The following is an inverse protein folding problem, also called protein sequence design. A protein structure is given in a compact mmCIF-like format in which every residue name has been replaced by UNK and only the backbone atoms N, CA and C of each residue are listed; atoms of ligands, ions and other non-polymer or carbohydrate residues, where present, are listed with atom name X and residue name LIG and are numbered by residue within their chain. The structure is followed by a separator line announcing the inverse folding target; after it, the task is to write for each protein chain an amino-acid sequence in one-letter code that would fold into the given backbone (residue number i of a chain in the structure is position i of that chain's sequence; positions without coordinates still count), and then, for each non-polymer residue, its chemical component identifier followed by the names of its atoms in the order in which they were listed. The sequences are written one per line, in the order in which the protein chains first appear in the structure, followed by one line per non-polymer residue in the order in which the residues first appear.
data_IF_712560271832
#
_entry.id   IF_712560271832
#
_cell.length_a   1.000
_cell.length_b   1.000
_cell.length_c   1.000
_cell.angle_alpha   90.00
_cell.angle_beta   90.00
_cell.angle_gamma   90.00
#
_symmetry.space_group_name_H-M   'P 1'
#
loop_
_entity.id
_entity.type
_entity.pdbx_description
1 polymer ?
#
# COMPACT_ATOMS: atom_id res chain seq x y z
N UNK A 1 0.66 2.39 26.66
CA UNK A 1 0.77 2.15 25.62
C UNK A 1 -0.55 2.09 24.14
N UNK A 2 -0.29 3.70 23.29
CA UNK A 2 -0.98 4.14 22.59
C UNK A 2 -1.51 3.54 21.45
N UNK A 3 -2.28 4.01 20.46
CA UNK A 3 -3.43 3.05 19.56
C UNK A 3 -2.33 2.73 18.36
N UNK A 4 -1.83 3.60 18.16
CA UNK A 4 -0.31 3.44 17.10
C UNK A 4 0.81 2.29 17.23
N UNK A 5 0.94 1.96 18.93
CA UNK A 5 1.87 0.90 19.45
C UNK A 5 1.08 -0.36 19.46
N UNK A 6 -0.33 -0.29 19.75
CA UNK A 6 -0.88 -1.43 19.92
C UNK A 6 -0.91 -2.31 18.54
N UNK A 7 -1.89 -1.21 17.40
CA UNK A 7 -1.34 -1.95 15.93
C UNK A 7 -0.31 -2.30 15.63
N UNK A 8 1.03 -1.43 15.91
CA UNK A 8 2.05 -1.84 15.10
C UNK A 8 2.21 -3.19 15.82
N UNK A 9 2.62 -3.55 17.36
CA UNK A 9 2.95 -4.54 17.64
C UNK A 9 2.13 -5.82 17.27
N UNK A 10 0.96 -5.27 17.25
CA UNK A 10 -0.17 -6.69 15.97
C UNK A 10 0.43 -6.74 15.14
N UNK A 11 0.58 -6.18 14.23
CA UNK A 11 1.27 -6.31 12.65
C UNK A 11 2.75 -6.96 12.69
N UNK A 12 3.29 -6.37 13.82
CA UNK A 12 4.43 -6.92 13.81
C UNK A 12 5.02 -8.38 14.20
N UNK A 13 3.76 -8.83 15.03
CA UNK A 13 3.61 -10.04 15.67
C UNK A 13 2.63 -11.57 15.19
N UNK A 14 1.98 -10.93 14.30
CA UNK A 14 0.70 -11.68 12.94
C UNK A 14 1.93 -12.55 12.22
N UNK A 15 1.61 -14.28 12.49
CA UNK A 15 2.22 -15.00 11.72
C UNK A 15 1.31 -15.50 10.36
N UNK A 16 1.64 -16.41 9.85
CA UNK A 16 0.93 -17.18 8.36
C UNK A 16 0.36 -17.95 9.21
N UNK A 17 0.48 -19.18 10.35
CA UNK A 17 0.51 -20.03 10.95
C UNK A 17 -0.64 -19.87 11.96
N UNK A 18 -0.99 -18.59 12.83
CA UNK A 18 -2.05 -18.17 13.16
C UNK A 18 -3.19 -17.81 11.94
N UNK A 19 -3.04 -17.68 10.73
CA UNK A 19 -4.28 -17.10 9.81
C UNK A 19 -5.11 -18.15 10.00
N UNK A 20 -6.22 -18.30 10.07
CA UNK A 20 -7.36 -18.89 9.57
C UNK A 20 -7.03 -19.63 7.97
N UNK A 21 -7.69 -21.12 7.79
CA UNK A 21 -7.51 -21.36 5.78
C UNK A 21 -8.57 -20.01 5.39
N UNK A 22 -9.82 -19.65 6.03
CA UNK A 22 -10.41 -19.10 5.14
C UNK A 22 -9.91 -17.57 5.17
N UNK A 23 -8.94 -16.60 6.12
CA UNK A 23 -8.40 -15.69 5.52
C UNK A 23 -7.17 -16.20 5.23
N UNK A 24 -6.20 -16.77 4.85
CA UNK A 24 -5.22 -16.92 4.14
C UNK A 24 -6.18 -17.45 2.39
N UNK A 25 -6.82 -18.00 2.26
CA UNK A 25 -7.76 -18.10 1.18
C UNK A 25 -8.24 -16.83 0.55
N UNK A 26 -9.03 -16.30 1.28
CA UNK A 26 -9.63 -14.87 1.25
C UNK A 26 -8.00 -13.74 0.61
N UNK A 27 -7.02 -13.82 1.52
CA UNK A 27 -6.08 -13.22 0.97
C UNK A 27 -5.24 -13.28 -0.08
N UNK A 28 -5.50 -14.84 -0.61
CA UNK A 28 -5.04 -15.24 -1.97
C UNK A 28 -6.29 -14.56 -3.07
N UNK A 29 -7.17 -14.99 -2.81
CA UNK A 29 -8.00 -14.69 -3.65
C UNK A 29 -7.95 -12.94 -4.26
N UNK A 30 -7.55 -11.93 -2.99
CA UNK A 30 -7.37 -10.22 -3.10
C UNK A 30 -6.09 -10.28 -3.92
N UNK A 31 -5.03 -10.75 -3.42
CA UNK A 31 -3.52 -10.73 -3.82
C UNK A 31 -3.65 -10.70 -5.55
N UNK A 32 -4.75 -12.31 -6.16
CA UNK A 32 -4.76 -12.43 -7.46
C UNK A 32 -5.79 -11.44 -8.25
N UNK A 33 -6.64 -10.50 -7.67
CA UNK A 33 -7.97 -9.93 -7.87
C UNK A 33 -6.54 -8.55 -8.22
N UNK A 34 -5.94 -8.10 -7.28
CA UNK A 34 -5.08 -6.98 -7.32
C UNK A 34 -4.11 -6.64 -8.53
N UNK A 35 -3.27 -8.39 -8.37
CA UNK A 35 -2.92 -8.79 -9.86
C UNK A 35 -3.01 -8.68 -11.18
N UNK A 36 -4.52 -8.92 -11.19
CA UNK A 36 -5.42 -8.72 -12.24
C UNK A 36 -5.53 -7.48 -12.54
N UNK A 37 -6.28 -6.88 -11.99
CA UNK A 37 -6.32 -4.98 -12.09
C UNK A 37 -4.88 -4.29 -12.73
N UNK A 38 -3.68 -5.03 -11.96
CA UNK A 38 -2.56 -4.20 -12.34
C UNK A 38 -2.14 -4.49 -14.10
N UNK A 39 -2.66 -5.85 -14.63
CA UNK A 39 -1.88 -6.89 -15.80
C UNK A 39 -3.25 -5.83 -16.68
N UNK A 40 -4.44 -6.15 -15.92
CA UNK A 40 -5.50 -4.87 -17.50
C UNK A 40 -5.12 -3.96 -17.36
N UNK A 41 -5.00 -2.86 -16.32
CA UNK A 41 -4.30 -1.57 -16.28
C UNK A 41 -3.36 -1.27 -17.40
N UNK A 42 -2.21 -2.06 -17.47
CA UNK A 42 -1.16 -1.77 -18.13
C UNK A 42 -1.05 -1.50 -19.55
N UNK A 43 -2.32 -2.18 -20.75
CA UNK A 43 -2.46 -1.49 -22.24
C UNK A 43 -2.98 -0.29 -22.21
N UNK A 44 -3.49 0.08 -20.59
CA UNK A 44 -4.67 1.15 -21.44
C UNK A 44 -3.67 2.73 -21.31
N UNK A 45 -3.74 4.11 -22.09
CA UNK A 45 -3.36 5.30 -22.56
C UNK A 45 -2.61 5.59 -20.88
N UNK A 46 -3.61 5.69 -19.75
CA UNK A 46 -3.06 5.38 -18.42
C UNK A 46 -2.04 4.55 -17.97
N UNK A 47 -1.91 3.65 -18.11
CA UNK A 47 -1.01 2.54 -17.54
C UNK A 47 0.06 2.79 -18.52
N UNK A 48 -0.01 2.71 -19.60
CA UNK A 48 1.59 3.08 -20.57
C UNK A 48 2.11 4.47 -19.83
N UNK A 49 1.82 5.54 -19.46
CA UNK A 49 2.50 6.58 -18.65
C UNK A 49 2.88 6.43 -17.84
N UNK A 50 2.16 5.31 -16.59
CA UNK A 50 2.51 4.86 -15.34
C UNK A 50 3.21 4.12 -15.25
N UNK A 51 4.00 3.35 -16.36
CA UNK A 51 4.89 2.45 -16.68
C UNK A 51 6.30 2.99 -17.03
N UNK A 52 5.73 4.30 -17.80
CA UNK A 52 7.06 5.31 -18.37
C UNK A 52 7.71 5.96 -17.62
N UNK A 53 6.71 6.52 -16.49
CA UNK A 53 7.16 7.39 -15.48
C UNK A 53 8.13 6.57 -14.20
N UNK A 54 7.69 5.44 -13.92
CA UNK A 54 8.02 4.57 -12.99
C UNK A 54 9.66 3.66 -13.32
N UNK A 55 9.48 3.84 -14.86
CA UNK A 55 11.12 3.48 -15.62
C UNK A 55 11.79 4.67 -15.47
N UNK A 56 11.49 5.93 -15.24
CA UNK A 56 12.31 6.98 -15.57
C UNK A 56 12.67 7.21 -13.81
N UNK A 57 11.26 6.88 -12.77
CA UNK A 57 11.97 7.12 -11.40
C UNK A 57 12.73 5.64 -11.15
N UNK A 58 13.02 5.03 -11.50
CA UNK A 58 13.46 3.90 -11.39
C UNK A 58 15.39 3.61 -11.73
N UNK A 59 15.71 4.38 -12.15
CA UNK A 59 17.05 4.75 -12.33
C UNK A 59 18.25 4.07 -12.42
N UNK A 60 17.66 2.85 -13.79
CA UNK A 60 17.71 1.80 -14.23
C UNK A 60 18.51 0.70 -13.00
N UNK A 61 17.62 0.79 -11.89
CA UNK A 61 17.45 -0.34 -10.95
C UNK A 61 16.93 -1.74 -11.36
N UNK A 62 16.86 -3.07 -10.85
CA UNK A 62 15.73 -4.02 -11.11
C UNK A 62 15.88 -5.01 -9.91
N UNK A 63 15.23 -4.37 -8.88
CA UNK A 63 14.82 -4.47 -7.33
C UNK A 63 13.52 -5.52 -7.88
N UNK A 64 12.52 -4.62 -8.56
CA UNK A 64 11.01 -5.15 -8.47
C UNK A 64 10.57 -5.13 -9.84
N UNK A 65 9.48 -5.85 -10.26
CA UNK A 65 8.73 -5.44 -11.41
C UNK A 65 7.49 -4.83 -11.47
N UNK A 66 7.55 -3.95 -12.62
CA UNK A 66 6.25 -3.69 -13.10
C UNK A 66 5.07 -4.80 -13.40
N UNK A 67 4.55 -5.21 -12.72
CA UNK A 67 3.58 -6.36 -13.01
C UNK A 67 2.86 -5.88 -14.18
N UNK A 68 2.68 -6.83 -15.29
CA UNK A 68 1.95 -6.49 -16.72
C UNK A 68 2.81 -6.10 -17.33
N UNK A 69 3.95 -5.04 -16.95
CA UNK A 69 5.22 -5.03 -18.23
C UNK A 69 5.88 -5.76 -18.20
N UNK A 70 6.31 -6.17 -17.48
CA UNK A 70 7.76 -7.28 -17.09
C UNK A 70 8.87 -6.02 -17.01
N UNK A 71 8.71 -4.75 -17.12
CA UNK A 71 9.85 -3.74 -16.82
C UNK A 71 10.55 -4.41 -15.32
N UNK A 72 11.71 -3.96 -15.17
CA UNK A 72 12.44 -4.21 -13.50
C UNK A 72 13.16 -2.26 -13.21
N UNK A 73 12.58 -2.54 -11.88
CA UNK A 73 12.48 -1.07 -11.40
C UNK A 73 13.19 -0.82 -9.88
N UNK A 74 13.44 0.20 -9.42
CA UNK A 74 13.47 0.04 -8.36
C UNK A 74 12.22 -0.22 -7.11
N UNK A 75 12.52 -0.79 -5.82
CA UNK A 75 11.31 -1.12 -4.98
C UNK A 75 10.45 0.06 -4.88
N UNK A 76 11.04 1.30 -4.90
CA UNK A 76 9.79 2.61 -4.39
C UNK A 76 9.00 2.84 -5.93
N UNK A 77 9.61 2.46 -6.79
CA UNK A 77 9.38 3.02 -8.51
C UNK A 77 8.26 1.78 -8.67
N UNK A 78 8.81 0.85 -8.31
CA UNK A 78 7.73 -0.25 -8.41
C UNK A 78 6.20 -0.66 -7.85
N UNK A 79 6.53 -0.23 -6.29
CA UNK A 79 5.72 0.45 -5.35
C UNK A 79 4.97 1.41 -6.08
N UNK A 80 5.29 2.50 -6.40
CA UNK A 80 4.41 3.23 -7.51
C UNK A 80 3.67 2.98 -8.13
N UNK A 81 4.05 2.24 -9.47
CA UNK A 81 3.50 1.61 -10.29
C UNK A 81 2.36 0.37 -10.55
N UNK A 82 2.79 -0.14 -9.07
CA UNK A 82 1.86 -1.54 -9.44
C UNK A 82 0.67 -0.55 -8.30
N UNK A 83 0.42 0.05 -7.83
CA UNK A 83 -0.38 0.72 -6.62
C UNK A 83 -0.97 1.14 -8.00
N UNK A 84 -0.66 2.33 -8.24
CA UNK A 84 -1.46 2.75 -9.59
C UNK A 84 -1.97 1.98 -10.55
N UNK A 85 -1.47 1.17 -11.08
CA UNK A 85 -1.55 -0.15 -11.92
C UNK A 85 -3.18 -0.83 -11.49
N UNK A 86 -2.82 -0.83 -10.29
CA UNK A 86 -4.38 -1.59 -9.79
C UNK A 86 -5.36 -0.84 -9.65
N UNK A 87 -5.40 0.17 -9.77
CA UNK A 87 -6.65 1.72 -9.60
C UNK A 87 -7.05 1.68 -10.97
N UNK A 88 -6.64 2.00 -12.23
CA UNK A 88 -6.39 2.60 -13.26
C UNK A 88 -7.84 1.64 -13.91
N UNK A 89 -8.29 0.49 -13.70
CA UNK A 89 -9.40 0.14 -13.96
C UNK A 89 -10.81 0.51 -13.14
N UNK A 90 -10.58 0.82 -11.99
CA UNK A 90 -11.04 1.37 -10.57
C UNK A 90 -12.60 -0.14 -9.98
N UNK A 91 -11.47 -1.15 -10.72
CA UNK A 91 -12.17 -2.49 -10.40
C UNK A 91 -11.93 -3.25 -8.93
N UNK A 92 -10.40 -2.70 -8.42
CA UNK A 92 -9.92 -3.17 -7.09
C UNK A 92 -11.24 -3.54 -6.07
N UNK A 93 -10.57 -4.43 -5.26
CA UNK A 93 -11.38 -4.61 -4.04
C UNK A 93 -11.63 -3.13 -3.49
N UNK A 94 -12.39 -3.11 -2.05
CA UNK A 94 -12.98 -2.39 -1.54
C UNK A 94 -13.34 -2.81 0.02
N UNK A 95 -12.48 -2.24 1.20
CA UNK A 95 -13.23 -2.11 2.64
C UNK A 95 -13.19 -0.64 3.06
N UNK A 96 -14.56 -0.41 3.57
CA UNK A 96 -15.35 0.46 3.44
C UNK A 96 -15.33 1.54 3.12
N UNK A 97 -14.57 2.82 3.37
CA UNK A 97 -14.15 3.76 1.73
C UNK A 97 -12.98 3.58 1.18
N UNK A 98 -12.30 2.85 1.12
CA UNK A 98 -10.95 2.85 0.18
C UNK A 98 -10.75 1.26 -0.23
N UNK A 99 -9.51 1.18 -0.60
CA UNK A 99 -9.21 0.31 -1.97
C UNK A 99 -7.73 0.07 -1.33
N UNK A 100 -7.52 -1.00 -0.09
CA UNK A 100 -6.35 -1.16 0.51
C UNK A 100 -5.60 -2.68 -0.11
N UNK A 101 -6.73 -2.95 -1.51
CA UNK A 101 -5.62 -4.19 -2.45
C UNK A 101 -4.19 -3.16 -2.56
N UNK A 102 -4.67 -1.70 -3.67
CA UNK A 102 -3.82 -0.57 -3.94
C UNK A 102 -2.07 -0.90 -3.60
N UNK A 103 -2.29 -0.20 -2.24
CA UNK A 103 -1.11 -0.62 -1.55
C UNK A 103 -0.63 -1.64 -0.98
N UNK A 104 -1.47 -2.31 -0.29
CA UNK A 104 -1.16 -3.05 0.21
C UNK A 104 -0.54 -4.14 -0.68
N UNK A 105 -0.88 -5.12 -1.61
CA UNK A 105 -0.26 -5.82 -3.03
C UNK A 105 0.70 -5.57 -3.24
N UNK A 106 0.59 -3.75 -3.93
CA UNK A 106 1.59 -2.77 -4.69
C UNK A 106 2.73 -3.21 -3.94
N UNK A 107 2.97 -2.63 -2.84
CA UNK A 107 3.95 -2.08 -1.73
C UNK A 107 4.72 -3.63 -1.21
N UNK A 108 3.47 -4.64 -1.08
CA UNK A 108 4.03 -5.84 -0.95
C UNK A 108 5.23 -6.54 -1.57
N UNK A 109 4.30 -6.61 -2.85
CA UNK A 109 5.15 -7.48 -3.90
C UNK A 109 6.26 -6.89 -4.88
N UNK A 110 6.56 -5.23 -4.40
CA UNK A 110 7.65 -4.93 -4.34
C UNK A 110 8.36 -5.20 -3.41
N UNK A 111 8.57 -5.04 -2.18
CA UNK A 111 9.27 -5.37 -1.54
C UNK A 111 9.37 -6.64 -0.84
N UNK A 112 8.71 -7.66 -1.46
CA UNK A 112 8.74 -9.39 -1.55
C UNK A 112 9.83 -9.21 -2.41
N UNK A 113 9.42 -8.78 -3.60
CA UNK A 113 10.41 -9.48 -4.77
C UNK A 113 11.86 -8.71 -4.01
N UNK A 114 12.36 -7.62 -3.97
CA UNK A 114 13.19 -7.05 -3.39
C UNK A 114 13.96 -8.24 -2.48
N UNK A 115 13.22 -8.25 -1.27
CA UNK A 115 14.05 -9.32 -0.14
C UNK A 115 13.88 -10.82 -0.52
N UNK A 116 13.26 -11.00 -1.58
CA UNK A 116 13.30 -12.64 -1.77
C UNK A 116 12.27 -13.27 -1.05
N UNK A 117 10.92 -12.72 -0.52
CA UNK A 117 10.59 -13.21 0.57
C UNK A 117 9.04 -14.25 -0.36
N UNK A 118 9.03 -15.07 0.65
CA UNK A 118 8.38 -16.45 0.33
C UNK A 118 6.55 -15.89 0.23
N UNK A 119 5.39 -16.37 -0.59
CA UNK A 119 4.25 -15.95 -0.86
C UNK A 119 3.77 -16.00 0.35
N UNK A 120 3.96 -17.06 1.27
CA UNK A 120 3.21 -17.02 3.12
C UNK A 120 3.74 -15.80 3.55
N UNK A 121 5.13 -15.06 3.39
CA UNK A 121 5.55 -13.54 4.14
C UNK A 121 4.47 -12.83 3.61
N UNK A 122 3.91 -12.80 2.49
CA UNK A 122 3.21 -11.75 1.48
C UNK A 122 1.85 -11.89 1.90
N UNK A 123 1.17 -12.91 2.16
CA UNK A 123 -0.19 -13.42 2.70
C UNK A 123 0.11 -12.35 4.35
N UNK A 124 0.50 -13.11 4.95
CA UNK A 124 0.62 -12.07 6.16
C UNK A 124 0.69 -10.72 6.23
N UNK A 125 2.01 -10.62 5.43
CA UNK A 125 1.79 -9.03 5.25
C UNK A 125 0.67 -8.20 4.51
N UNK A 126 -0.38 -8.80 3.55
CA UNK A 126 -1.42 -8.58 3.43
C UNK A 126 -2.28 -8.01 4.55
N UNK A 127 -2.30 -9.77 4.69
CA UNK A 127 -3.85 -9.91 6.10
C UNK A 127 -3.32 -8.25 7.00
N UNK A 128 -2.23 -8.46 7.81
CA UNK A 128 -1.58 -7.48 8.78
C UNK A 128 -1.95 -5.90 7.99
N UNK A 129 -1.62 -5.90 7.21
CA UNK A 129 -2.16 -4.62 6.54
C UNK A 129 -3.75 -4.16 6.32
N UNK A 130 -4.34 -5.16 6.35
CA UNK A 130 -5.69 -5.07 5.96
C UNK A 130 -6.62 -4.60 7.49
N UNK A 131 -5.79 -5.85 8.03
CA UNK A 131 -6.57 -5.60 9.28
C UNK A 131 -6.50 -4.25 10.51
N UNK A 132 -5.21 -3.33 10.39
CA UNK A 132 -4.74 -2.05 10.38
C UNK A 132 -5.49 -1.24 9.88
N UNK A 133 -5.73 -1.60 8.71
CA UNK A 133 -6.34 -0.57 7.09
C UNK A 133 -7.77 -0.25 7.62
N UNK A 134 -8.26 -1.68 8.17
CA UNK A 134 -9.95 -1.79 8.35
C UNK A 134 -9.98 -1.02 10.17
N UNK A 135 -9.09 -1.33 10.78
CA UNK A 135 -9.24 0.13 12.50
C UNK A 135 -9.15 0.98 12.07
N UNK A 136 -8.25 1.53 11.53
CA UNK A 136 -8.36 2.81 11.30
C UNK A 136 -9.20 3.79 10.20
N UNK A 137 -9.48 2.83 9.11
CA UNK A 137 -10.71 3.30 8.24
C UNK A 137 -11.67 3.27 9.73
N UNK A 138 -12.39 2.67 10.36
CA UNK A 138 -13.39 2.64 10.99
C UNK A 138 -13.44 4.04 11.86
N UNK A 139 -12.16 4.23 12.47
CA UNK A 139 -12.09 5.11 13.64
C UNK A 139 -11.98 6.62 12.39
N UNK A 140 -11.50 6.98 11.81
CA UNK A 140 -11.01 7.88 10.80
C UNK A 140 -12.39 7.91 10.11
N UNK A 141 -13.79 8.03 10.33
CA UNK A 141 -14.72 8.00 9.25
C UNK A 141 -15.23 9.33 9.30
N UNK A 142 -14.78 10.15 8.39
CA UNK A 142 -15.19 11.37 8.40
C UNK A 142 -16.45 11.71 8.19
N UNK A 143 -17.16 13.10 8.84
CA UNK A 143 -18.66 13.27 8.58
C UNK A 143 -18.82 13.67 7.28
N UNK A 144 -20.25 13.70 6.66
CA UNK A 144 -20.51 13.82 5.75
C UNK A 144 -20.22 14.82 5.07
N UNK A 145 -20.26 16.03 5.93
CA UNK A 145 -19.64 17.17 5.34
C UNK A 145 -18.58 17.31 4.99
N UNK A 146 -17.11 16.70 5.84
CA UNK A 146 -15.85 16.33 5.77
C UNK A 146 -15.48 15.37 4.67
N UNK A 147 -16.42 14.67 4.43
CA UNK A 147 -16.47 13.62 3.27
C UNK A 147 -16.51 14.45 1.84
N UNK A 148 -17.56 15.05 1.96
CA UNK A 148 -17.79 16.42 0.53
C UNK A 148 -16.56 17.10 0.29
N UNK A 149 -16.23 17.66 1.40
CA UNK A 149 -14.36 18.54 1.59
C UNK A 149 -13.49 18.05 1.21
N UNK A 150 -13.17 16.71 1.51
CA UNK A 150 -11.99 16.16 2.13
C UNK A 150 -12.01 14.43 1.59
N UNK A 151 -11.52 14.04 0.39
CA UNK A 151 -12.22 12.35 0.34
C UNK A 151 -11.02 11.58 1.13
N UNK A 152 -11.47 11.22 2.14
CA UNK A 152 -10.45 10.56 3.34
C UNK A 152 -9.83 9.61 2.87
N UNK A 153 -10.27 8.95 2.01
CA UNK A 153 -9.93 7.51 1.84
C UNK A 153 -8.11 7.30 1.64
N UNK A 154 -7.72 7.94 0.44
CA UNK A 154 -6.37 8.02 0.58
C UNK A 154 -5.46 8.25 1.48
N UNK A 155 -6.24 9.26 2.60
CA UNK A 155 -5.44 9.50 3.49
C UNK A 155 -4.78 8.33 4.67
N UNK A 156 -5.84 7.63 4.58
CA UNK A 156 -4.97 6.23 5.55
C UNK A 156 -4.27 4.83 4.82
N UNK A 157 -4.26 5.11 3.55
CA UNK A 157 -3.81 3.78 3.00
C UNK A 157 -2.00 3.61 2.61
N UNK A 158 -1.78 4.86 2.96
CA UNK A 158 0.02 4.92 3.35
C UNK A 158 0.25 4.12 4.40
N UNK A 159 -0.52 3.88 5.53
CA UNK A 159 -0.24 2.71 6.94
C UNK A 159 -0.34 1.59 5.93
N UNK A 160 -1.24 1.32 5.09
CA UNK A 160 -1.44 -0.15 4.35
C UNK A 160 -0.30 -0.11 3.99
N UNK A 161 0.36 0.44 3.27
CA UNK A 161 1.91 -0.01 2.49
C UNK A 161 2.88 -0.11 3.36
N UNK A 162 2.74 0.70 4.53
CA UNK A 162 4.18 1.00 5.35
C UNK A 162 4.20 -0.10 6.40
N UNK A 163 3.00 -0.83 6.73
CA UNK A 163 2.73 -2.54 7.20
C UNK A 163 3.19 -3.61 6.64
N UNK A 164 2.47 -3.56 4.78
CA UNK A 164 2.82 -4.32 4.50
C UNK A 164 4.71 -4.95 4.01
N UNK A 165 5.02 -3.61 3.98
CA UNK A 165 6.15 -3.32 3.47
C UNK A 165 7.52 -3.87 4.91
N UNK A 166 6.57 -2.93 6.05
CA UNK A 166 7.51 -3.11 7.21
C UNK A 166 7.41 -4.66 7.51
N UNK A 167 6.14 -5.37 7.42
CA UNK A 167 6.51 -6.53 7.88
C UNK A 167 7.30 -8.05 6.65
N UNK A 168 7.24 -7.78 5.57
CA UNK A 168 8.32 -8.13 4.56
C UNK A 168 9.80 -7.71 5.44
N UNK A 169 9.95 -6.90 5.54
CA UNK A 169 11.40 -6.09 6.52
C UNK A 169 11.73 -6.76 7.20
N UNK A 170 10.40 -7.82 8.17
CA UNK A 170 10.56 -8.12 9.79
C UNK A 170 11.06 -7.17 10.81
N UNK A 171 10.24 -5.79 10.51
CA UNK A 171 10.14 -4.55 11.22
C UNK A 171 9.54 -5.41 12.20
N UNK A 172 10.10 -4.95 14.15
CA UNK A 172 9.78 -5.03 14.86
C UNK A 172 8.82 -4.06 15.32
N UNK A 173 7.72 -4.23 16.21
CA UNK A 173 7.06 -3.34 17.19
C UNK A 173 7.07 -1.97 17.66
N UNK A 174 8.71 -1.79 17.51
CA UNK A 174 9.13 -0.72 18.14
C UNK A 174 9.15 -0.06 16.16
N UNK A 175 9.89 -0.35 15.28
CA UNK A 175 10.04 -0.21 14.08
C UNK A 175 9.05 0.02 13.68
N UNK A 176 8.04 -0.94 13.41
CA UNK A 176 6.97 -1.03 12.91
C UNK A 176 5.95 0.43 13.16
N UNK A 177 5.93 0.83 14.55
CA UNK A 177 5.17 2.26 14.89
C UNK A 177 5.80 3.12 14.50
N UNK A 178 7.04 3.40 14.23
CA UNK A 178 8.03 4.10 13.75
C UNK A 178 7.24 4.62 11.77
N UNK A 179 7.42 3.04 11.26
CA UNK A 179 7.25 3.02 10.02
C UNK A 179 5.16 3.57 9.92
N UNK A 180 4.53 3.46 10.83
CA UNK A 180 3.37 3.95 10.65
C UNK A 180 3.36 5.44 10.95
N UNK A 181 3.98 5.74 11.93
CA UNK A 181 3.99 7.34 12.76
C UNK A 181 4.54 8.00 11.12
N UNK A 182 5.77 7.76 10.27
CA UNK A 182 6.43 8.52 9.24
C UNK A 182 5.56 7.97 8.16
N UNK A 183 4.60 7.33 7.76
CA UNK A 183 3.51 7.58 6.53
C UNK A 183 2.62 8.01 7.18
N UNK A 184 2.38 8.61 8.20
CA UNK A 184 1.38 9.34 8.40
C UNK A 184 1.34 10.69 7.91
N UNK A 185 2.66 11.13 8.19
CA UNK A 185 3.42 11.82 7.93
C UNK A 185 3.66 12.48 6.60
N UNK A 186 3.29 11.54 5.52
CA UNK A 186 3.27 11.53 4.14
C UNK A 186 1.64 11.00 4.09
N UNK A 187 0.84 11.50 4.67
CA UNK A 187 -0.72 11.14 4.46
C UNK A 187 -1.32 12.10 3.60
N UNK A 188 -1.58 12.11 2.59
CA UNK A 188 -2.04 12.63 1.43
C UNK A 188 -3.43 13.54 1.96
N UNK A 189 -3.76 14.84 2.20
CA UNK A 189 -4.40 15.55 2.84
C UNK A 189 -5.57 16.36 1.63
N UNK A 190 -5.41 15.89 0.42
CA UNK A 190 -5.83 16.69 -0.73
C UNK A 190 -7.15 16.35 -0.86
N UNK A 191 -7.97 17.17 -1.78
CA UNK A 191 -9.79 17.02 -2.01
C UNK A 191 -9.51 16.12 -3.54
N UNK A 192 -9.46 14.81 -3.07
CA UNK A 192 -9.75 13.89 -3.87
C UNK A 192 -11.06 13.55 -4.75
N UNK A 193 -12.00 14.17 -3.59
CA UNK A 193 -13.28 14.62 -4.75
C UNK A 193 -13.56 15.23 -6.01
N UNK A 194 -12.42 16.65 -5.86
CA UNK A 194 -12.25 16.98 -7.18
C UNK A 194 -11.83 16.84 -8.28
N UNK A 195 -11.30 15.38 -8.12
CA UNK A 195 -10.46 14.89 -8.98
C UNK A 195 -11.35 14.04 -9.32
N UNK A 196 -12.26 13.27 -8.82
CA UNK A 196 -13.89 13.01 -9.44
C UNK A 196 -14.25 13.30 -10.20
N UNK A 197 -15.12 14.45 -9.34
CA UNK A 197 -15.49 15.17 -10.53
C UNK A 197 -15.29 15.42 -11.78
N UNK A 198 -13.94 16.43 -11.52
CA UNK A 198 -13.45 16.63 -12.37
C UNK A 198 -12.56 15.63 -13.73
N UNK A 199 -13.12 14.55 -13.52
CA UNK A 199 -12.76 13.32 -14.19
C UNK A 199 -11.34 13.04 -14.15
N UNK A 200 -10.67 13.68 -13.44
CA UNK A 200 -8.92 13.80 -13.76
C UNK A 200 -8.60 12.18 -13.63
N UNK A 201 -7.30 12.01 -14.41
CA UNK A 201 -6.48 10.76 -14.23
C UNK A 201 -5.41 10.62 -12.96
N UNK A 202 -5.32 12.27 -12.10
CA UNK A 202 -4.70 12.30 -10.84
C UNK A 202 -5.06 11.59 -9.44
N UNK A 203 -6.41 11.12 -9.91
CA UNK A 203 -7.01 10.13 -9.04
C UNK A 203 -6.31 8.80 -8.71
N UNK A 204 -6.39 8.20 -9.90
CA UNK A 204 -5.19 7.38 -10.54
C UNK A 204 -3.79 7.11 -9.40
N UNK A 205 -3.13 8.29 -9.72
CA UNK A 205 -1.90 8.37 -9.77
C UNK A 205 -1.61 8.64 -8.30
N UNK A 206 -2.36 8.68 -7.47
CA UNK A 206 -2.51 8.72 -6.10
C UNK A 206 -2.21 7.62 -5.10
N UNK A 207 -2.71 6.50 -6.16
CA UNK A 207 -2.74 5.31 -5.10
C UNK A 207 -1.42 4.47 -5.57
N UNK A 208 -0.95 5.05 -6.25
CA UNK A 208 1.04 5.03 -6.78
C UNK A 208 1.43 5.78 -5.46
N UNK A 209 0.95 6.80 -5.49
CA UNK A 209 1.65 7.88 -4.32
C UNK A 209 1.69 7.04 -2.99
N UNK A 210 0.33 6.72 -2.40
CA UNK A 210 0.34 6.59 -1.41
C UNK A 210 1.11 4.66 -1.06
N UNK A 211 1.15 4.02 -2.22
CA UNK A 211 2.16 2.57 -2.06
C UNK A 211 3.58 2.83 -1.88
N UNK A 212 3.74 3.91 -2.88
CA UNK A 212 5.28 4.35 -2.85
C UNK A 212 5.54 5.13 -1.49
N UNK A 213 5.06 6.28 -1.09
CA UNK A 213 5.25 6.80 0.59
C UNK A 213 5.30 5.80 1.68
N UNK A 214 4.01 5.05 2.02
CA UNK A 214 4.26 3.80 2.86
C UNK A 214 5.69 2.81 2.62
N UNK A 215 5.82 2.07 1.76
CA UNK A 215 6.63 1.50 1.25
C UNK A 215 7.90 2.26 2.16
N UNK A 216 8.41 3.45 1.59
CA UNK A 216 9.38 4.65 1.84
C UNK A 216 8.80 4.69 3.05
N UNK A 217 8.60 5.28 3.98
CA UNK A 217 8.33 5.12 5.43
C UNK A 217 8.91 3.76 6.76
N UNK A 218 8.43 2.46 5.77
CA UNK A 218 8.87 1.09 6.14
C UNK A 218 10.14 1.00 5.88
N UNK A 219 11.31 1.52 4.85
CA UNK A 219 12.69 1.33 4.62
C UNK A 219 12.84 2.23 5.44
N UNK A 220 12.77 3.51 5.57
CA UNK A 220 13.18 4.39 6.85
C UNK A 220 13.32 4.12 8.08
N UNK A 221 11.95 3.50 8.11
CA UNK A 221 12.08 2.21 9.92
C UNK A 221 13.23 1.42 10.08
N UNK A 222 13.36 0.58 9.14
CA UNK A 222 14.08 -0.30 8.91
C UNK A 222 15.79 0.19 9.16
N UNK A 223 15.91 1.22 8.71
CA UNK A 223 17.16 1.95 8.78
C UNK A 223 17.42 3.12 10.11
N UNK A 224 16.58 3.84 10.32
CA UNK A 224 16.29 4.65 11.75
C UNK A 224 15.36 4.46 12.36
N UNK A 225 15.75 3.19 13.45
CA UNK A 225 14.73 3.38 14.42
C UNK A 225 14.32 4.39 15.43
N UNK A 226 14.98 5.64 15.59
CA UNK A 226 14.46 6.42 16.28
C UNK A 226 13.93 7.68 15.82
N UNK A 227 12.31 7.06 15.23
CA UNK A 227 11.59 7.54 14.59
C UNK A 227 10.29 8.15 15.50
N UNK A 228 9.84 9.40 15.19
CA UNK A 228 8.83 9.41 16.23
C UNK A 228 7.72 8.87 16.96
N UNK A 229 7.81 8.23 17.97
CA UNK A 229 7.53 7.93 18.76
C UNK A 229 6.14 8.63 19.24
N UNK A 230 5.06 9.38 18.72
CA UNK A 230 3.83 9.80 19.36
C UNK A 230 2.70 8.50 19.83
#
# INVERSE_FOLDING_TARGET
MGATEILASYAANLRYEDLPEQVTDQAKRIIMDTIGCMIGGVPLPLGKTIVELAQDMGGGATEATIVGSGAKVSCVAAAYANGALSDVLDWNDMLYVGHPGTAAVGAGLAMAEREGASGKQLIEAVVAAYEVFGRVGICVQPSEERQQALWGMLTWIPFNSAIAAGKILRLDGAQMATAIGTAGAFAPLGACWKYVETRSDTYHYNHGMTAMSGLFAAMHAHKCPTGMNT
#
